data_IF_243352059316
#
_entry.id   IF_243352059316
#
_cell.length_a   1.000
_cell.length_b   1.000
_cell.length_c   1.000
_cell.angle_alpha   90.00
_cell.angle_beta   90.00
_cell.angle_gamma   90.00
#
_symmetry.space_group_name_H-M   'P 1'
#
loop_
_entity.id
_entity.type
_entity.pdbx_description
1 polymer ?
#
# COMPACT_ATOMS: atom_id res chain seq x y z
N UNK A 1 -58.08 -28.73 -19.75
CA UNK A 1 -56.99 -28.15 -19.77
C UNK A 1 -56.62 -26.69 -18.98
N UNK A 2 -57.76 -25.89 -18.48
CA UNK A 2 -57.92 -24.23 -17.58
C UNK A 2 -56.98 -25.33 -16.52
N UNK A 3 -56.84 -26.28 -15.77
CA UNK A 3 -56.32 -26.48 -14.34
C UNK A 3 -55.13 -26.20 -14.50
N UNK A 4 -54.05 -27.00 -15.11
CA UNK A 4 -53.12 -27.33 -15.80
C UNK A 4 -52.53 -25.68 -15.54
N UNK A 5 -52.89 -24.61 -16.28
CA UNK A 5 -52.38 -23.64 -16.72
C UNK A 5 -52.65 -22.90 -15.61
N UNK A 6 -53.63 -22.83 -14.75
CA UNK A 6 -53.16 -22.20 -13.31
C UNK A 6 -52.67 -22.64 -12.18
N UNK A 7 -52.33 -24.01 -12.29
CA UNK A 7 -51.24 -24.42 -11.41
C UNK A 7 -50.00 -23.82 -11.63
N UNK A 8 -49.93 -23.74 -13.06
CA UNK A 8 -48.65 -23.38 -13.44
C UNK A 8 -48.21 -22.13 -13.55
N UNK A 9 -49.01 -21.35 -13.48
CA UNK A 9 -49.35 -19.78 -13.47
C UNK A 9 -48.70 -19.71 -11.44
N UNK A 10 -49.41 -20.54 -10.75
CA UNK A 10 -49.50 -20.68 -9.33
C UNK A 10 -48.09 -20.61 -8.76
N UNK A 11 -47.42 -21.59 -9.20
CA UNK A 11 -46.07 -22.10 -9.12
C UNK A 11 -45.15 -21.07 -9.66
N UNK A 12 -45.32 -19.97 -11.09
CA UNK A 12 -44.40 -19.10 -11.15
C UNK A 12 -44.41 -17.82 -10.16
N UNK A 13 -45.79 -17.83 -9.62
CA UNK A 13 -45.98 -16.44 -9.08
C UNK A 13 -45.07 -16.65 -7.25
N UNK A 14 -45.12 -18.10 -7.37
CA UNK A 14 -44.17 -18.62 -5.74
C UNK A 14 -43.27 -18.13 -5.93
N UNK A 15 -42.22 -18.37 -7.15
CA UNK A 15 -41.18 -18.49 -7.47
C UNK A 15 -40.34 -17.10 -8.07
N UNK A 16 -41.41 -16.36 -7.65
CA UNK A 16 -40.72 -14.51 -8.46
C UNK A 16 -41.06 -13.53 -6.96
N UNK A 17 -41.87 -14.77 -5.89
CA UNK A 17 -41.40 -13.75 -4.29
C UNK A 17 -40.66 -14.72 -3.22
N UNK A 18 -39.94 -15.52 -3.83
CA UNK A 18 -38.62 -15.54 -2.85
C UNK A 18 -37.80 -14.36 -2.88
N UNK A 19 -37.75 -13.47 -2.58
CA UNK A 19 -36.22 -12.41 -2.57
C UNK A 19 -35.12 -13.71 -2.65
N UNK A 20 -34.53 -13.67 -3.67
CA UNK A 20 -32.88 -14.30 -3.93
C UNK A 20 -32.39 -13.37 -3.01
N UNK A 21 -32.10 -13.58 -1.62
CA UNK A 21 -31.45 -13.93 -0.69
C UNK A 21 -30.16 -14.23 -1.39
N UNK A 22 -29.39 -13.27 -2.28
CA UNK A 22 -27.84 -13.44 -2.95
C UNK A 22 -26.94 -13.42 -1.72
N UNK A 23 -26.39 -14.43 -0.64
CA UNK A 23 -25.84 -14.36 0.64
C UNK A 23 -25.24 -12.91 1.11
N UNK A 24 -26.31 -11.50 0.71
CA UNK A 24 -25.38 -10.58 1.49
C UNK A 24 -25.43 -10.46 3.18
N UNK A 25 -24.50 -11.43 3.71
CA UNK A 25 -24.50 -11.40 4.96
C UNK A 25 -23.89 -10.54 5.70
N UNK A 26 -25.16 -10.39 6.61
CA UNK A 26 -25.06 -8.94 7.80
C UNK A 26 -24.33 -8.74 8.03
N UNK A 27 -23.45 -7.73 8.35
CA UNK A 27 -22.02 -7.49 8.60
C UNK A 27 -21.89 -7.71 10.20
N UNK A 28 -21.38 -8.47 11.01
CA UNK A 28 -21.38 -8.98 12.28
C UNK A 28 -20.24 -8.30 12.80
N UNK A 29 -19.29 -7.87 12.39
CA UNK A 29 -18.18 -6.94 13.23
C UNK A 29 -18.14 -5.83 12.55
N UNK A 30 -17.40 -4.63 12.89
CA UNK A 30 -17.43 -3.65 12.99
C UNK A 30 -16.24 -3.13 13.16
N UNK A 31 -14.88 -1.93 13.04
CA UNK A 31 -13.84 -1.55 13.30
C UNK A 31 -14.61 -0.30 14.16
N UNK A 32 -14.42 0.14 15.24
CA UNK A 32 -14.24 1.41 15.90
C UNK A 32 -13.22 2.27 15.54
N UNK A 33 -13.42 2.99 14.46
CA UNK A 33 -12.17 4.12 13.85
C UNK A 33 -12.35 5.11 15.15
N UNK A 34 -12.78 5.23 15.94
CA UNK A 34 -12.50 6.34 16.68
C UNK A 34 -12.08 6.72 18.16
N UNK A 35 -12.21 4.62 18.51
CA UNK A 35 -11.73 4.32 19.56
C UNK A 35 -10.08 4.19 19.16
N UNK A 36 -10.04 3.11 17.90
CA UNK A 36 -8.44 2.66 17.42
C UNK A 36 -7.52 3.47 17.09
N UNK A 37 -6.41 3.27 17.26
CA UNK A 37 -4.97 3.97 17.03
C UNK A 37 -3.79 3.45 16.77
N UNK A 38 -3.25 3.83 15.95
CA UNK A 38 -1.58 3.23 16.01
C UNK A 38 -0.15 3.96 16.69
N UNK A 39 0.44 3.47 17.84
CA UNK A 39 1.47 3.85 18.59
C UNK A 39 2.75 3.37 17.95
N UNK A 40 3.72 4.19 17.34
CA UNK A 40 4.92 4.17 16.83
C UNK A 40 5.60 4.20 18.13
N UNK A 41 6.63 2.85 18.40
CA UNK A 41 7.28 2.67 19.42
C UNK A 41 8.54 3.43 19.30
N UNK A 42 9.01 3.62 18.17
CA UNK A 42 10.62 4.51 18.13
C UNK A 42 10.07 6.26 18.56
N UNK A 43 9.31 6.62 18.33
CA UNK A 43 8.80 8.32 18.26
C UNK A 43 7.77 8.42 19.47
N UNK A 44 6.84 7.54 20.23
CA UNK A 44 5.85 7.45 21.09
C UNK A 44 4.83 8.28 20.77
N UNK A 45 5.02 8.76 19.20
CA UNK A 45 3.37 9.25 18.67
C UNK A 45 2.46 7.95 18.59
N UNK A 46 1.30 8.92 19.62
CA UNK A 46 0.12 7.96 18.94
C UNK A 46 -0.56 8.82 17.75
N UNK A 47 -0.98 7.97 16.89
CA UNK A 47 -1.62 8.48 15.73
C UNK A 47 -3.04 8.00 15.41
N UNK A 48 -4.31 8.76 15.70
CA UNK A 48 -5.58 8.06 15.07
C UNK A 48 -5.86 7.77 14.05
N UNK A 49 -6.59 6.39 13.99
CA UNK A 49 -6.93 5.09 12.71
C UNK A 49 -6.99 5.86 11.65
N UNK A 50 -7.90 7.29 11.43
CA UNK A 50 -8.00 7.79 10.81
C UNK A 50 -6.72 8.48 9.97
N UNK A 51 -6.11 8.79 10.64
CA UNK A 51 -4.66 10.14 10.30
C UNK A 51 -3.77 8.94 10.05
N UNK A 52 -3.88 7.60 10.45
CA UNK A 52 -2.78 6.69 9.91
C UNK A 52 -2.56 6.12 8.41
N UNK A 53 -3.85 5.97 8.30
CA UNK A 53 -4.72 5.35 6.82
C UNK A 53 -3.76 6.17 5.50
N UNK A 54 -3.27 5.25 4.84
CA UNK A 54 -2.45 5.80 3.86
C UNK A 54 -1.15 7.07 4.18
N UNK A 55 -0.94 7.11 5.21
CA UNK A 55 0.38 7.58 5.85
C UNK A 55 1.41 6.85 5.45
N UNK A 56 2.43 7.80 5.56
CA UNK A 56 4.16 7.42 4.92
C UNK A 56 4.67 6.65 6.57
N UNK A 57 5.37 5.59 6.93
CA UNK A 57 6.00 4.79 7.76
C UNK A 57 7.48 4.75 7.88
N UNK A 58 8.46 5.22 8.04
CA UNK A 58 10.18 5.01 8.13
C UNK A 58 9.97 3.20 8.70
N UNK A 59 10.35 2.90 7.36
CA UNK A 59 11.17 1.52 7.51
C UNK A 59 12.29 1.23 8.76
N UNK A 60 11.65 0.00 9.80
CA UNK A 60 12.64 -0.64 10.36
C UNK A 60 11.96 0.15 11.67
N UNK A 61 10.69 1.11 11.60
CA UNK A 61 10.03 1.53 13.01
C UNK A 61 9.44 0.39 13.21
N UNK A 62 8.90 0.17 14.73
CA UNK A 62 8.24 -0.28 15.50
C UNK A 62 6.98 0.06 15.44
N UNK A 63 5.72 -0.36 15.06
CA UNK A 63 4.83 -0.26 15.25
C UNK A 63 3.66 -0.67 16.12
N UNK A 64 3.05 -0.21 17.19
CA UNK A 64 1.53 -1.24 17.69
C UNK A 64 0.60 -0.55 17.41
N UNK A 65 -0.70 -1.25 16.79
CA UNK A 65 -1.89 -0.76 16.47
C UNK A 65 -2.82 -1.62 17.93
N UNK A 66 -3.90 -0.79 18.32
CA UNK A 66 -4.95 -1.01 19.16
C UNK A 66 -6.10 -0.94 17.82
N UNK A 67 -6.98 -2.12 17.40
CA UNK A 67 -7.89 -2.01 17.07
C UNK A 67 -8.81 -2.59 17.51
N UNK A 68 -10.02 -1.85 17.71
CA UNK A 68 -11.20 -2.25 18.51
C UNK A 68 -11.92 -2.69 17.12
N UNK A 69 -12.67 -4.05 17.65
CA UNK A 69 -13.99 -4.78 17.15
C UNK A 69 -14.84 -4.81 17.82
N UNK A 70 -15.65 -4.18 17.32
CA UNK A 70 -17.80 -4.41 17.95
C UNK A 70 -18.38 -5.21 17.14
N UNK A 71 -19.45 -5.84 17.56
CA UNK A 71 -20.36 -6.44 16.91
C UNK A 71 -21.70 -5.98 16.64
N UNK A 72 -22.21 -6.31 15.63
CA UNK A 72 -22.75 -5.15 14.93
C UNK A 72 -24.42 -5.31 15.73
N UNK A 73 -24.94 -6.12 16.12
CA UNK A 73 -25.73 -6.73 16.40
C UNK A 73 -26.71 -7.94 16.00
N UNK A 74 -25.85 -8.41 14.87
CA UNK A 74 -26.32 -9.34 13.76
C UNK A 74 -25.78 -10.56 14.04
N UNK A 75 -26.97 -11.65 14.07
CA UNK A 75 -26.77 -12.74 14.66
C UNK A 75 -25.79 -13.38 14.07
N UNK A 76 -24.45 -14.01 14.59
CA UNK A 76 -23.28 -14.84 14.68
C UNK A 76 -23.52 -16.16 14.19
N UNK A 77 -23.40 -17.01 12.74
CA UNK A 77 -22.88 -18.40 13.13
C UNK A 77 -21.63 -18.62 13.33
N UNK A 78 -22.08 -19.83 14.51
CA UNK A 78 -21.07 -20.33 15.21
C UNK A 78 -19.87 -20.35 14.70
N UNK A 79 -19.93 -20.64 13.31
CA UNK A 79 -18.89 -21.31 12.31
C UNK A 79 -17.69 -20.21 11.67
N UNK A 80 -18.73 -19.17 12.28
CA UNK A 80 -17.69 -17.93 11.74
C UNK A 80 -16.49 -17.85 12.72
N UNK A 81 -15.40 -17.23 12.14
CA UNK A 81 -13.66 -17.29 12.35
C UNK A 81 -13.74 -15.75 12.35
N UNK A 82 -12.98 -14.67 12.36
CA UNK A 82 -11.81 -13.95 12.46
C UNK A 82 -10.15 -14.39 11.75
N UNK A 83 -9.91 -13.76 10.53
CA UNK A 83 -8.49 -13.87 10.09
C UNK A 83 -7.76 -12.76 10.27
N UNK A 84 -6.98 -12.67 10.94
CA UNK A 84 -5.52 -11.44 10.86
C UNK A 84 -4.82 -11.48 10.31
N UNK A 85 -4.66 -10.77 9.25
CA UNK A 85 -3.26 -11.19 8.56
C UNK A 85 -2.24 -9.30 7.95
N UNK A 86 -1.14 -9.38 7.86
CA UNK A 86 -0.21 -8.50 8.14
C UNK A 86 1.29 -8.38 7.11
N UNK A 87 1.08 -7.92 6.48
CA UNK A 87 2.88 -7.46 5.72
C UNK A 87 3.71 -7.14 6.56
N UNK A 88 4.00 -6.62 8.01
CA UNK A 88 4.53 -6.12 8.91
C UNK A 88 5.56 -7.26 9.08
N UNK A 89 6.93 -6.84 9.47
CA UNK A 89 8.26 -8.40 9.74
C UNK A 89 7.92 -8.23 10.98
N UNK A 90 8.20 -9.41 11.56
CA UNK A 90 8.18 -10.05 12.98
C UNK A 90 6.66 -9.61 13.33
N UNK A 91 5.54 -10.04 12.99
CA UNK A 91 4.38 -9.34 13.97
C UNK A 91 3.84 -10.36 15.09
N UNK A 92 3.45 -9.71 15.91
CA UNK A 92 3.10 -10.54 17.21
C UNK A 92 1.76 -9.55 17.01
N UNK A 93 0.62 -10.47 17.38
CA UNK A 93 -0.69 -10.85 17.72
C UNK A 93 -1.06 -10.83 19.09
N UNK A 94 -1.94 -9.88 19.58
CA UNK A 94 -2.61 -10.33 20.90
C UNK A 94 -3.87 -10.00 21.17
N UNK A 95 -4.44 -11.05 20.71
CA UNK A 95 -6.67 -11.20 21.07
C UNK A 95 -6.19 -12.10 22.43
N UNK A 96 -7.70 -11.09 22.83
CA UNK A 96 -8.05 -11.61 24.18
C UNK A 96 -6.31 -11.87 25.36
N UNK A 97 -6.47 -13.26 25.65
CA UNK A 97 -5.09 -13.90 26.74
C UNK A 97 -4.17 -14.45 26.08
N UNK A 98 -3.84 -14.59 24.22
CA UNK A 98 -3.35 -15.03 23.90
C UNK A 98 -2.47 -14.87 22.68
N UNK A 99 -1.58 -14.69 22.75
CA UNK A 99 0.03 -13.92 21.72
C UNK A 99 -0.01 -14.96 20.56
N UNK A 100 0.28 -14.42 19.37
CA UNK A 100 0.37 -15.58 18.03
C UNK A 100 2.05 -14.40 17.01
N UNK A 101 2.55 -15.26 16.79
CA UNK A 101 3.72 -14.73 15.83
C UNK A 101 3.55 -15.82 14.74
N UNK A 102 2.50 -14.51 13.95
CA UNK A 102 2.23 -15.48 12.48
C UNK A 102 1.90 -14.15 11.90
N UNK A 103 2.48 -14.34 10.36
CA UNK A 103 1.98 -13.20 9.41
C UNK A 103 0.11 -13.27 9.21
N UNK A 104 -0.41 -14.54 9.21
CA UNK A 104 -1.79 -14.61 9.43
C UNK A 104 -2.36 -15.31 10.67
N UNK A 105 -3.07 -14.97 11.89
CA UNK A 105 -3.79 -16.20 12.54
C UNK A 105 -5.47 -16.22 12.17
N UNK A 106 -6.06 -16.87 13.09
CA UNK A 106 -7.07 -17.18 13.12
C UNK A 106 -7.36 -17.20 14.26
N UNK A 107 -8.33 -16.32 14.92
CA UNK A 107 -9.28 -15.76 16.70
C UNK A 107 -11.05 -15.71 16.14
N UNK A 108 -11.61 -15.40 17.33
CA UNK A 108 -13.05 -15.30 17.60
C UNK A 108 -13.78 -16.43 17.07
N UNK A 109 -13.41 -17.47 17.64
CA UNK A 109 -14.27 -18.75 17.51
C UNK A 109 -16.33 -18.47 18.24
N UNK A 110 -16.88 -19.64 18.29
CA UNK A 110 -17.91 -19.87 18.76
C UNK A 110 -18.14 -19.12 19.76
N UNK A 111 -16.98 -19.41 21.13
CA UNK A 111 -17.45 -18.98 22.52
C UNK A 111 -17.51 -17.29 22.42
N UNK A 112 -16.70 -16.69 22.09
CA UNK A 112 -16.19 -15.03 22.02
C UNK A 112 -17.31 -14.57 20.85
N UNK A 113 -18.21 -15.19 20.66
CA UNK A 113 -19.28 -14.52 19.34
C UNK A 113 -20.12 -13.97 20.51
N UNK A 114 -20.28 -14.26 21.54
CA UNK A 114 -21.00 -13.40 22.63
C UNK A 114 -20.04 -12.15 22.85
N UNK A 115 -19.39 -11.92 23.07
CA UNK A 115 -18.29 -10.96 23.95
C UNK A 115 -19.02 -9.64 22.70
N UNK A 116 -19.31 -8.52 22.76
CA UNK A 116 -19.72 -7.38 22.25
C UNK A 116 -18.63 -6.59 22.00
N UNK A 117 -17.52 -6.67 22.41
CA UNK A 117 -15.84 -5.78 22.06
C UNK A 117 -14.91 -6.36 22.33
N UNK A 118 -14.10 -6.27 20.73
CA UNK A 118 -12.64 -7.23 21.29
C UNK A 118 -11.70 -6.29 20.99
N UNK A 119 -10.51 -6.04 21.69
CA UNK A 119 -9.63 -5.67 21.09
C UNK A 119 -8.38 -6.39 20.72
N UNK A 120 -7.87 -6.12 19.57
CA UNK A 120 -6.91 -6.96 18.47
C UNK A 120 -5.50 -5.81 18.96
N UNK A 121 -4.08 -5.99 19.45
CA UNK A 121 -2.96 -5.36 18.89
C UNK A 121 -2.15 -6.12 17.93
N UNK A 122 -1.40 -5.47 17.86
CA UNK A 122 -0.57 -6.14 16.12
C UNK A 122 0.97 -4.78 16.51
N UNK A 123 1.74 -5.75 17.24
CA UNK A 123 3.10 -5.41 17.16
C UNK A 123 3.93 -5.94 16.15
N UNK A 124 4.43 -4.74 15.15
CA UNK A 124 5.43 -4.99 14.00
C UNK A 124 6.65 -4.26 13.50
N UNK A 125 7.03 -4.66 12.58
CA UNK A 125 8.19 -3.59 12.03
C UNK A 125 7.91 -3.36 10.81
N UNK A 126 8.12 -2.29 10.27
CA UNK A 126 8.12 -1.64 8.97
C UNK A 126 8.94 -2.31 8.59
N UNK A 127 8.09 -2.63 6.81
CA UNK A 127 9.47 -3.48 5.96
C UNK A 127 10.27 -2.06 5.46
N UNK A 128 11.11 -2.95 4.55
CA UNK A 128 11.73 -1.78 3.66
C UNK A 128 11.33 -1.72 2.52
N UNK A 129 10.77 -0.56 2.56
CA UNK A 129 10.27 0.22 0.77
C UNK A 129 11.21 -0.46 -0.43
N UNK A 130 12.31 -0.98 -0.30
CA UNK A 130 13.28 -1.08 -1.25
C UNK A 130 13.43 -2.98 -1.47
N UNK A 131 12.49 -3.32 -2.73
CA UNK A 131 12.72 -4.53 -3.07
C UNK A 131 13.84 -4.52 -4.67
N UNK A 132 14.57 -5.60 -4.67
CA UNK A 132 15.73 -5.59 -5.42
C UNK A 132 15.37 -5.45 -6.64
N UNK A 133 16.43 -4.84 -7.79
CA UNK A 133 16.27 -5.03 -9.00
C UNK A 133 17.43 -4.21 -9.52
N UNK A 134 17.67 -2.90 -9.25
CA UNK A 134 18.44 -1.79 -10.02
C UNK A 134 19.42 -1.14 -9.24
N UNK A 135 20.67 -1.05 -8.74
CA UNK A 135 21.17 -0.18 -8.56
C UNK A 135 21.02 1.26 -8.98
N UNK A 136 20.93 2.17 -7.60
CA UNK A 136 20.33 3.84 -7.52
C UNK A 136 21.65 4.59 -7.00
N UNK A 137 22.30 5.49 -7.38
CA UNK A 137 22.97 6.35 -6.70
C UNK A 137 22.23 7.00 -5.53
N UNK A 138 23.36 6.58 -4.16
CA UNK A 138 23.02 7.54 -2.99
C UNK A 138 21.70 6.53 -2.15
N UNK A 139 21.40 5.18 -2.71
CA UNK A 139 20.81 4.15 -1.83
C UNK A 139 21.65 2.68 -2.09
N UNK A 140 22.25 2.50 -0.50
CA UNK A 140 23.15 0.96 -1.02
C UNK A 140 22.13 -0.36 -1.31
N UNK A 141 21.30 0.06 -1.36
CA UNK A 141 20.19 -1.08 -1.53
C UNK A 141 18.90 -0.61 -2.94
N UNK A 142 19.13 -1.91 -4.09
CA UNK A 142 18.81 -1.15 -5.29
C UNK A 142 17.15 -1.13 -5.43
N UNK A 143 16.59 -0.45 -6.09
CA UNK A 143 15.07 0.03 -6.00
C UNK A 143 14.49 -1.03 -6.87
N UNK A 144 13.37 -1.35 -6.52
CA UNK A 144 12.23 -2.19 -7.45
C UNK A 144 11.73 -0.62 -8.38
N UNK A 145 11.63 -0.98 -9.87
CA UNK A 145 11.17 0.04 -10.73
C UNK A 145 9.57 0.20 -11.20
N UNK A 146 9.36 -0.79 -10.72
CA UNK A 146 7.93 -1.40 -10.31
C UNK A 146 7.17 -0.92 -9.03
N UNK A 147 6.72 0.69 -9.21
CA UNK A 147 5.95 1.38 -8.40
C UNK A 147 6.06 2.27 -7.26
N UNK A 148 6.51 3.31 -7.21
CA UNK A 148 6.65 4.66 -5.87
C UNK A 148 8.34 4.03 -5.35
N UNK A 149 8.42 4.86 -4.59
CA UNK A 149 9.75 4.91 -3.55
C UNK A 149 8.94 4.18 -2.21
N UNK A 150 8.21 3.63 -2.03
CA UNK A 150 6.71 3.12 -1.02
C UNK A 150 6.51 1.84 -1.11
N UNK A 151 6.74 0.89 -0.44
CA UNK A 151 6.13 -0.24 -0.06
C UNK A 151 4.38 0.13 0.48
N UNK A 152 3.26 -0.85 0.04
CA UNK A 152 1.90 -0.31 0.30
C UNK A 152 2.36 -1.57 1.50
N UNK A 153 2.06 -1.32 2.31
CA UNK A 153 2.06 -2.39 3.74
C UNK A 153 0.69 -2.49 4.21
N UNK A 154 -0.35 -3.43 4.16
CA UNK A 154 -2.00 -3.76 4.78
C UNK A 154 -1.50 -4.82 6.05
N UNK A 155 -2.94 -4.33 6.15
CA UNK A 155 -3.22 -5.10 7.68
C UNK A 155 -5.08 -5.07 7.46
N UNK A 156 -4.80 -7.05 7.31
CA UNK A 156 -6.43 -7.17 6.85
C UNK A 156 -7.00 -7.75 8.36
N UNK A 157 -8.09 -7.62 7.89
CA UNK A 157 -9.22 -8.00 8.95
C UNK A 157 -11.11 -8.85 8.48
N UNK A 158 -10.35 -10.68 8.05
CA UNK A 158 -11.75 -10.83 7.40
C UNK A 158 -12.58 -11.78 8.13
N UNK A 159 -13.63 -11.81 8.21
CA UNK A 159 -14.70 -12.81 9.17
C UNK A 159 -15.07 -14.07 7.88
N UNK A 160 -14.73 -14.84 7.87
CA UNK A 160 -14.80 -16.28 7.18
C UNK A 160 -15.03 -17.35 8.03
N UNK A 161 -15.06 -18.71 7.51
CA UNK A 161 -15.32 -19.99 7.92
C UNK A 161 -14.22 -20.72 7.75
N UNK A 162 -13.82 -21.60 8.75
CA UNK A 162 -12.37 -22.56 8.54
C UNK A 162 -12.87 -23.82 8.72
N UNK A 163 -12.26 -24.72 7.88
CA UNK A 163 -12.39 -26.57 8.30
C UNK A 163 -10.90 -26.81 9.17
N UNK A 164 -10.33 -25.89 8.84
CA UNK A 164 -8.43 -26.81 10.10
C UNK A 164 -8.19 -25.55 11.21
N UNK A 165 -9.27 -24.55 11.72
CA UNK A 165 -8.74 -23.63 12.20
C UNK A 165 -7.42 -22.86 12.23
N UNK A 166 -7.17 -23.09 10.91
CA UNK A 166 -6.04 -22.54 10.58
C UNK A 166 -5.85 -21.14 9.77
N UNK A 167 -6.78 -22.00 8.19
CA UNK A 167 -6.90 -21.16 7.11
C UNK A 167 -8.51 -20.65 6.70
N UNK A 168 -8.87 -19.35 5.62
CA UNK A 168 -9.86 -19.58 5.59
C UNK A 168 -10.41 -19.85 4.74
N UNK A 169 -11.46 -21.03 4.30
CA UNK A 169 -12.16 -21.42 3.32
C UNK A 169 -12.87 -21.11 2.85
N UNK A 170 -14.02 -19.67 3.11
CA UNK A 170 -14.72 -18.98 2.39
C UNK A 170 -14.83 -17.36 3.43
N UNK A 171 -14.72 -17.04 2.51
CA UNK A 171 -14.73 -14.70 2.64
C UNK A 171 -15.95 -14.62 3.26
N UNK A 172 -16.72 -13.99 4.49
CA UNK A 172 -18.00 -13.82 4.40
C UNK A 172 -17.98 -12.34 4.59
N UNK A 173 -17.22 -11.48 5.15
CA UNK A 173 -16.99 -10.11 5.59
C UNK A 173 -15.53 -9.63 5.81
N UNK A 174 -15.08 -8.50 4.95
CA UNK A 174 -14.10 -8.10 5.19
C UNK A 174 -14.71 -6.74 6.47
N UNK A 175 -13.87 -6.55 7.22
CA UNK A 175 -14.19 -5.85 8.72
C UNK A 175 -13.76 -4.80 8.43
N UNK A 176 -12.41 -4.76 8.18
CA UNK A 176 -10.79 -3.77 8.06
C UNK A 176 -10.51 -3.73 7.30
N UNK A 177 -9.56 -3.19 6.27
CA UNK A 177 -8.26 -2.85 5.89
C UNK A 177 -7.62 -1.63 5.85
N UNK A 178 -6.55 -1.87 7.06
CA UNK A 178 -5.55 -0.85 6.86
C UNK A 178 -4.75 -0.89 6.32
N UNK A 179 -4.52 -0.04 5.49
CA UNK A 179 -2.99 0.17 4.61
C UNK A 179 -2.30 1.63 4.63
N UNK A 180 -1.35 1.40 4.28
CA UNK A 180 -0.13 2.46 4.94
C UNK A 180 0.90 2.29 3.90
N UNK A 181 2.17 3.11 3.87
CA UNK A 181 2.97 2.99 3.09
C UNK A 181 4.35 3.18 3.84
N UNK A 182 5.33 1.93 4.03
CA UNK A 182 6.50 1.67 4.43
C UNK A 182 7.65 3.20 3.30
N UNK A 183 8.39 4.02 3.57
CA UNK A 183 9.24 4.46 3.32
C UNK A 183 10.50 4.47 4.01
N UNK A 184 12.05 5.45 3.83
CA UNK A 184 12.90 5.57 4.38
C UNK A 184 13.22 6.95 4.17
N UNK A 185 14.17 7.09 5.31
CA UNK A 185 14.49 8.61 5.50
C UNK A 185 15.38 9.25 4.35
N UNK A 186 16.45 8.41 3.69
CA UNK A 186 17.26 8.50 2.54
C UNK A 186 16.28 8.86 1.39
N UNK A 187 15.33 8.14 1.63
CA UNK A 187 14.07 8.43 0.61
C UNK A 187 13.66 9.95 0.46
N UNK A 188 12.83 9.66 1.84
CA UNK A 188 12.32 11.14 2.23
C UNK A 188 13.45 12.33 1.72
N UNK A 189 14.60 12.53 2.09
CA UNK A 189 15.69 13.00 2.29
C UNK A 189 15.90 13.43 0.84
N UNK A 190 15.75 12.75 -0.20
CA UNK A 190 16.37 12.36 -1.24
C UNK A 190 15.16 13.41 -1.89
N UNK A 191 14.31 12.84 -1.89
CA UNK A 191 12.78 13.39 -2.60
C UNK A 191 12.60 15.02 -2.48
N UNK A 192 13.06 15.46 -0.94
CA UNK A 192 12.91 16.88 -0.25
C UNK A 192 13.47 17.90 -0.81
N UNK A 193 15.34 17.09 -1.21
CA UNK A 193 16.60 18.10 -1.82
C UNK A 193 16.45 18.18 -3.34
N UNK A 194 15.87 17.28 -4.10
CA UNK A 194 15.20 17.32 -5.48
C UNK A 194 14.11 18.06 -5.59
N UNK A 195 13.11 18.32 -4.47
CA UNK A 195 12.14 19.24 -5.04
C UNK A 195 12.44 21.03 -4.51
N UNK A 196 13.15 20.68 -3.57
CA UNK A 196 14.16 22.13 -3.53
C UNK A 196 15.06 22.63 -4.47
N UNK A 197 15.97 21.62 -5.26
CA UNK A 197 16.76 22.35 -6.15
C UNK A 197 15.93 22.51 -7.49
N UNK A 198 14.82 21.73 -7.72
CA UNK A 198 13.75 22.13 -9.14
C UNK A 198 13.30 23.60 -8.65
N UNK A 199 13.09 23.78 -6.84
CA UNK A 199 11.89 24.73 -7.09
C UNK A 199 13.02 26.03 -7.37
N UNK A 200 14.24 26.25 -6.42
CA UNK A 200 15.55 27.04 -6.94
C UNK A 200 15.59 27.15 -8.72
N UNK A 201 15.67 26.55 -9.17
CA UNK A 201 15.45 26.81 -10.67
C UNK A 201 14.24 27.39 -11.32
N UNK A 202 12.99 27.20 -10.93
CA UNK A 202 12.51 27.53 -11.40
C UNK A 202 12.06 28.95 -11.02
N UNK A 203 12.74 29.20 -9.47
CA UNK A 203 12.71 30.68 -9.20
C UNK A 203 13.66 31.35 -10.17
N UNK A 204 14.81 30.81 -10.30
CA UNK A 204 15.93 31.42 -11.76
C UNK A 204 14.96 31.71 -12.94
N UNK A 205 14.66 30.67 -13.31
CA UNK A 205 13.84 30.63 -14.95
C UNK A 205 12.71 31.21 -15.04
N UNK A 206 12.01 31.50 -13.74
CA UNK A 206 10.73 32.08 -13.67
C UNK A 206 9.49 31.47 -14.20
N UNK A 207 9.53 30.11 -15.05
CA UNK A 207 8.75 29.42 -15.29
C UNK A 207 9.28 28.07 -15.33
N UNK A 208 8.58 26.49 -14.74
CA UNK A 208 8.72 25.67 -14.49
C UNK A 208 9.03 24.88 -16.26
N UNK A 209 10.28 23.93 -16.28
CA UNK A 209 10.42 23.88 -17.34
C UNK A 209 10.42 22.33 -17.80
N UNK A 210 9.88 21.65 -19.14
CA UNK A 210 9.73 20.09 -19.12
C UNK A 210 10.49 19.26 -18.25
N UNK A 211 11.92 19.17 -18.64
CA UNK A 211 13.24 18.84 -17.81
C UNK A 211 12.85 18.71 -16.49
N UNK A 212 12.35 19.96 -15.56
CA UNK A 212 11.59 19.53 -13.99
C UNK A 212 10.48 18.93 -13.85
N UNK A 213 10.32 18.51 -15.03
CA UNK A 213 8.65 17.51 -14.92
C UNK A 213 9.45 16.44 -14.88
N UNK A 214 10.18 16.09 -15.85
CA UNK A 214 10.49 14.91 -15.96
C UNK A 214 11.46 14.14 -14.51
N UNK A 215 12.72 15.22 -14.25
CA UNK A 215 13.02 14.94 -13.16
C UNK A 215 12.31 14.55 -11.57
N UNK A 216 11.07 15.40 -11.86
CA UNK A 216 10.28 15.09 -11.15
C UNK A 216 9.46 14.07 -11.03
N UNK A 217 8.76 13.41 -12.58
CA UNK A 217 8.53 12.33 -12.85
C UNK A 217 9.50 10.90 -12.37
N UNK A 218 10.60 11.26 -12.86
CA UNK A 218 11.77 9.59 -12.11
C UNK A 218 11.57 10.18 -10.91
N UNK A 219 11.45 10.57 -9.94
CA UNK A 219 11.42 10.14 -8.44
C UNK A 219 10.27 9.80 -8.42
N UNK A 220 8.71 10.09 -8.95
CA UNK A 220 7.87 9.52 -8.53
C UNK A 220 7.51 8.10 -9.20
N UNK A 221 8.01 8.06 -9.73
CA UNK A 221 8.53 6.14 -11.07
C UNK A 221 9.40 5.48 -10.17
N UNK A 222 9.74 5.73 -9.23
CA UNK A 222 10.80 5.27 -8.42
C UNK A 222 12.34 5.06 -8.41
N UNK A 223 12.68 6.29 -9.17
CA UNK A 223 14.26 6.67 -9.38
C UNK A 223 14.66 7.84 -8.96
N UNK A 224 14.17 8.00 -7.07
CA UNK A 224 14.98 9.09 -6.26
C UNK A 224 16.41 9.51 -6.45
N UNK A 225 16.85 8.37 -6.74
CA UNK A 225 18.41 8.41 -7.15
C UNK A 225 19.41 9.10 -8.14
N UNK A 226 18.50 8.86 -9.21
CA UNK A 226 18.33 9.33 -10.55
C UNK A 226 17.88 10.79 -10.41
N UNK A 227 16.80 10.81 -10.11
CA UNK A 227 16.29 11.83 -9.94
C UNK A 227 17.02 13.16 -9.05
N UNK A 228 17.57 12.72 -7.73
CA UNK A 228 18.63 13.87 -7.40
C UNK A 228 19.59 13.84 -7.86
N UNK A 229 20.22 12.94 -8.49
CA UNK A 229 21.74 13.65 -9.12
C UNK A 229 21.44 14.66 -10.99
N UNK A 230 20.15 14.12 -11.37
CA UNK A 230 19.86 15.33 -12.30
C UNK A 230 19.22 16.85 -11.52
N UNK A 231 18.83 16.68 -10.31
CA UNK A 231 17.91 17.94 -9.90
C UNK A 231 19.74 18.39 -9.14
N UNK A 232 20.53 17.83 -9.22
CA UNK A 232 21.86 18.95 -8.46
C UNK A 232 22.39 19.22 -9.70
N UNK A 233 22.99 18.44 -11.02
CA UNK A 233 23.47 18.83 -12.37
C UNK A 233 22.17 19.85 -12.77
N UNK A 234 21.34 19.98 -12.51
CA UNK A 234 20.10 21.15 -12.96
C UNK A 234 20.23 22.18 -12.64
N UNK A 235 20.29 22.19 -11.34
CA UNK A 235 20.57 23.52 -9.92
C UNK A 235 22.03 23.96 -10.56
N UNK A 236 23.04 23.27 -10.48
CA UNK A 236 24.42 23.70 -10.92
C UNK A 236 24.43 24.26 -12.45
N UNK A 237 23.74 23.91 -13.06
CA UNK A 237 23.23 24.45 -14.66
C UNK A 237 22.80 26.05 -14.42
N UNK A 238 21.78 25.74 -13.87
CA UNK A 238 21.07 27.20 -13.65
C UNK A 238 21.45 28.34 -13.12
N UNK A 239 22.28 27.56 -11.90
CA UNK A 239 23.30 29.04 -11.26
C UNK A 239 24.54 29.43 -12.15
N UNK A 240 24.85 28.53 -13.12
CA UNK A 240 25.93 29.20 -13.76
C UNK A 240 25.49 29.73 -14.92
N UNK A 241 24.80 29.73 -15.34
CA UNK A 241 24.01 30.67 -16.35
C UNK A 241 24.01 31.88 -16.09
N UNK A 242 24.46 32.54 -14.50
CA UNK A 242 24.62 34.02 -14.21
C UNK A 242 25.96 34.15 -14.38
N UNK A 243 27.07 33.04 -15.20
CA UNK A 243 28.42 33.42 -15.39
C UNK A 243 29.06 33.58 -16.61
N UNK A 244 28.73 34.70 -17.50
CA UNK A 244 29.12 35.03 -18.77
C UNK A 244 30.48 34.74 -19.60
N UNK A 245 30.70 33.65 -18.81
CA UNK A 245 32.44 32.69 -19.45
C UNK A 245 32.94 31.12 -19.04
N UNK A 246 31.72 30.47 -19.30
CA UNK A 246 32.34 29.02 -19.55
C UNK A 246 31.73 28.47 -20.42
N UNK A 247 32.47 27.29 -21.06
CA UNK A 247 32.68 26.46 -22.37
C UNK A 247 31.28 25.40 -21.73
N UNK A 248 30.79 25.21 -23.25
CA UNK A 248 28.76 24.15 -22.66
C UNK A 248 29.27 22.78 -22.65
N UNK A 249 30.70 22.34 -22.24
CA UNK A 249 30.83 21.16 -21.59
C UNK A 249 29.72 20.01 -20.75
N UNK A 250 29.77 21.09 -19.89
CA UNK A 250 28.45 20.82 -18.89
C UNK A 250 27.03 20.33 -19.86
N UNK A 251 26.70 21.40 -20.66
CA UNK A 251 25.42 21.43 -21.64
C UNK A 251 25.24 19.86 -22.37
N UNK A 252 26.55 19.76 -22.74
CA UNK A 252 26.68 18.50 -23.62
C UNK A 252 26.62 17.15 -22.53
N UNK A 253 27.08 17.42 -21.77
CA UNK A 253 26.86 16.00 -20.30
C UNK A 253 25.61 15.89 -19.97
N UNK A 254 25.05 16.82 -19.37
CA UNK A 254 23.53 17.09 -19.15
C UNK A 254 22.35 16.78 -20.53
N UNK A 255 23.00 16.97 -21.77
CA UNK A 255 21.88 16.14 -22.70
C UNK A 255 22.35 15.29 -23.26
N UNK A 256 23.77 14.75 -23.13
CA UNK A 256 23.40 13.59 -23.06
C UNK A 256 23.34 12.37 -22.16
N UNK A 257 23.19 12.76 -20.90
CA UNK A 257 22.21 12.08 -19.91
C UNK A 257 21.31 12.46 -19.80
N UNK A 258 20.31 13.06 -20.76
CA UNK A 258 18.84 13.24 -20.77
C UNK A 258 19.12 12.39 -22.05
N UNK A 259 19.83 12.17 -22.55
CA UNK A 259 19.47 11.52 -24.06
C UNK A 259 19.34 9.95 -23.60
N UNK A 260 20.95 9.80 -23.15
CA UNK A 260 20.70 8.14 -22.82
C UNK A 260 19.82 7.92 -21.72
N UNK A 261 18.64 8.54 -20.65
CA UNK A 261 18.18 8.10 -19.99
C UNK A 261 16.91 8.07 -20.61
N UNK A 262 16.22 8.91 -21.72
CA UNK A 262 15.18 8.69 -22.58
C UNK A 262 15.09 7.33 -23.68
N UNK A 263 16.16 7.40 -24.33
CA UNK A 263 16.40 6.02 -24.99
C UNK A 263 16.72 4.85 -24.21
N UNK A 264 17.18 4.89 -22.66
CA UNK A 264 17.36 3.30 -21.78
C UNK A 264 15.50 3.65 -21.15
N UNK A 265 15.58 4.32 -20.93
CA UNK A 265 13.72 4.31 -20.79
C UNK A 265 12.56 3.68 -21.69
N UNK A 266 12.86 4.25 -22.78
CA UNK A 266 12.68 3.66 -24.28
C UNK A 266 12.70 2.14 -24.89
N UNK A 267 13.76 2.06 -24.04
CA UNK A 267 14.19 0.84 -24.99
C UNK A 267 13.66 -0.80 -24.01
N UNK A 268 13.78 -0.16 -22.70
CA UNK A 268 13.45 -1.60 -21.63
C UNK A 268 11.60 -1.58 -21.40
N UNK A 269 10.96 -0.70 -22.19
CA UNK A 269 9.40 -0.92 -22.47
C UNK A 269 8.86 -1.29 -23.67
N UNK A 270 10.01 -1.20 -24.89
CA UNK A 270 9.69 -2.20 -26.13
C UNK A 270 10.35 -3.60 -25.90
N UNK A 271 11.27 -3.97 -25.05
CA UNK A 271 11.90 -5.57 -24.81
C UNK A 271 10.79 -6.39 -23.78
N UNK A 272 10.00 -5.65 -23.14
CA UNK A 272 8.72 -6.53 -22.16
C UNK A 272 8.07 -7.04 -22.88
N UNK A 273 7.71 -6.17 -23.75
CA UNK A 273 6.61 -7.12 -24.76
C UNK A 273 6.58 -7.72 -25.89
N UNK A 274 7.68 -8.10 -26.11
CA UNK A 274 8.03 -9.06 -27.52
C UNK A 274 9.04 -10.26 -26.93
N UNK A 275 8.60 -10.66 -25.86
CA UNK A 275 8.39 -12.50 -25.56
C UNK A 275 7.45 -13.13 -25.53
N UNK A 276 6.59 -12.75 -26.71
CA UNK A 276 5.84 -14.44 -26.70
C UNK A 276 6.18 -14.78 -28.28
N UNK A 277 7.16 -15.59 -28.06
CA UNK A 277 7.64 -16.74 -29.34
C UNK A 277 7.07 -18.06 -28.19
N UNK A 278 6.49 -18.81 -28.97
CA UNK A 278 6.54 -20.11 -29.27
C UNK A 278 7.90 -20.88 -29.45
N UNK A 279 7.67 -21.82 -28.46
CA UNK A 279 8.52 -23.06 -29.65
C UNK A 279 8.70 -24.21 -28.23
N UNK A 280 8.45 -25.28 -28.54
CA UNK A 280 9.19 -26.84 -28.09
C UNK A 280 7.45 -27.78 -27.57
#
# INVERSE_FOLDING_TARGET
>A
MQYKIIILLALLIFSLNTPLALGQGTNVLKINEGASYVLNKNTGVKISYNDFLNSEQINGHELEFHIFVENTGNAIPTSYVLELRTDLLSPEWKFNNKIYNSASVIVWNADEHNIPRHEIQLNGIVPSPIKGGFKEPNFDQSIDLTGIGKQTVSLDLTVGTTEDEKTLKEVKQKVGYIQFFATSKTLMDSKKTTESNLKYAKEKIGKETDLEKDIRSLSERGHPGWALELSESYKILVGDIELPSAPPILLYVVVALILGLLIGSGAGFMFGKSGGIKKG
#
